data_IF_560940488418
#
_entry.id   IF_560940488418
#
_cell.length_a   1.000
_cell.length_b   1.000
_cell.length_c   1.000
_cell.angle_alpha   90.00
_cell.angle_beta   90.00
_cell.angle_gamma   90.00
#
_symmetry.space_group_name_H-M   'P 1'
#
loop_
_entity.id
_entity.type
_entity.pdbx_description
1 polymer ?
#
# COMPACT_ATOMS: atom_id res chain seq x y z
N UNK A 1 -20.34 -4.45 -1.36
CA UNK A 1 -19.63 -5.62 -1.08
C UNK A 1 -18.78 -6.45 -1.96
N UNK A 2 -18.84 -6.47 -3.19
CA UNK A 2 -17.67 -7.19 -4.32
C UNK A 2 -16.75 -6.27 -4.77
N UNK A 3 -16.92 -4.89 -4.64
CA UNK A 3 -15.70 -4.12 -4.94
C UNK A 3 -14.42 -4.40 -3.64
N UNK A 4 -14.97 -4.52 -2.28
CA UNK A 4 -13.51 -4.45 -1.96
C UNK A 4 -12.94 -6.08 -1.33
N UNK A 5 -13.92 -7.05 -1.95
CA UNK A 5 -13.22 -8.38 -1.78
C UNK A 5 -12.02 -8.72 -3.29
N UNK A 6 -12.26 -7.98 -4.22
CA UNK A 6 -11.74 -8.19 -5.17
C UNK A 6 -10.51 -7.09 -5.04
N UNK A 7 -10.43 -6.25 -4.47
CA UNK A 7 -9.09 -5.12 -4.00
C UNK A 7 -8.52 -6.19 -3.19
N UNK A 8 -8.86 -7.08 -2.14
CA UNK A 8 -7.83 -7.77 -1.25
C UNK A 8 -7.69 -8.64 -2.00
N UNK A 9 -8.40 -9.07 -2.85
CA UNK A 9 -7.90 -10.95 -3.35
C UNK A 9 -6.53 -10.40 -4.37
N UNK A 10 -6.73 -8.83 -5.27
CA UNK A 10 -5.97 -8.19 -5.86
C UNK A 10 -4.58 -7.93 -5.43
N UNK A 11 -4.64 -7.49 -3.96
CA UNK A 11 -3.53 -7.21 -3.13
C UNK A 11 -2.84 -8.48 -2.50
N UNK A 12 -3.40 -9.51 -2.46
CA UNK A 12 -2.89 -10.93 -2.03
C UNK A 12 -2.32 -11.64 -2.94
N UNK A 13 -2.88 -11.43 -4.42
CA UNK A 13 -1.91 -11.54 -5.47
C UNK A 13 -0.65 -11.29 -5.63
N UNK A 14 -0.14 -9.29 -5.16
CA UNK A 14 1.18 -8.98 -5.20
C UNK A 14 1.57 -9.13 -4.11
N UNK A 15 1.35 -9.74 -2.75
CA UNK A 15 2.00 -9.78 -1.66
C UNK A 15 2.44 -11.32 -1.78
N UNK A 16 1.87 -12.16 -2.69
CA UNK A 16 2.15 -13.98 -2.55
C UNK A 16 3.19 -14.49 -3.52
N UNK A 17 2.62 -13.45 -4.33
CA UNK A 17 3.76 -13.82 -5.89
C UNK A 17 4.39 -12.51 -6.25
N UNK A 18 4.68 -11.53 -5.47
CA UNK A 18 5.54 -10.24 -6.32
C UNK A 18 6.26 -10.65 -7.83
N UNK A 19 5.90 -10.19 -8.92
CA UNK A 19 7.23 -10.56 -9.76
C UNK A 19 8.46 -9.71 -9.54
N UNK A 20 8.58 -8.87 -8.81
CA UNK A 20 9.79 -8.39 -8.49
C UNK A 20 10.07 -7.08 -9.38
N UNK A 21 9.23 -6.35 -9.54
CA UNK A 21 9.26 -5.04 -10.65
C UNK A 21 8.37 -3.92 -9.99
N UNK A 22 9.29 -2.58 -10.65
CA UNK A 22 8.74 -1.40 -9.60
C UNK A 22 7.41 -0.95 -9.88
N UNK A 23 6.71 -1.32 -11.41
CA UNK A 23 5.51 -0.96 -12.18
C UNK A 23 4.65 -1.72 -11.05
N UNK A 24 4.56 -3.15 -10.60
CA UNK A 24 3.79 -4.28 -9.83
C UNK A 24 3.75 -3.63 -8.08
N UNK A 25 4.63 -3.18 -8.06
CA UNK A 25 4.97 -2.76 -6.31
C UNK A 25 4.28 -1.68 -6.40
N UNK A 26 4.42 -0.95 -7.15
CA UNK A 26 3.67 0.71 -7.04
C UNK A 26 2.23 0.17 -7.29
N UNK A 27 1.64 -0.86 -8.19
CA UNK A 27 0.23 -0.67 -8.31
C UNK A 27 -0.24 -1.57 -6.65
N UNK A 28 0.12 -2.25 -6.53
CA UNK A 28 -0.11 -3.10 -5.35
C UNK A 28 -0.52 -1.78 -3.95
N UNK A 29 0.69 -1.15 -4.07
CA UNK A 29 0.46 0.38 -3.43
C UNK A 29 -0.91 0.90 -3.24
N UNK A 30 -1.10 1.08 -4.92
CA UNK A 30 -2.29 2.21 -5.13
C UNK A 30 -3.57 1.11 -4.82
N UNK A 31 -3.32 -0.55 -4.80
CA UNK A 31 -4.39 -1.51 -4.28
C UNK A 31 -5.50 -1.02 -2.80
N UNK A 32 -3.58 -1.31 -2.08
CA UNK A 32 -3.71 -0.49 -0.42
C UNK A 32 -4.28 0.40 0.01
N UNK A 33 -4.35 1.54 -1.20
CA UNK A 33 -5.11 2.47 -0.55
C UNK A 33 -6.37 2.71 -1.07
N UNK A 34 -7.09 2.38 -2.23
CA UNK A 34 -8.40 2.19 -2.70
C UNK A 34 -8.99 0.78 -1.22
N UNK A 35 -8.26 0.08 -0.85
CA UNK A 35 -8.27 -0.49 0.02
C UNK A 35 -8.63 -0.01 1.26
N UNK A 36 -7.79 0.96 1.67
CA UNK A 36 -7.95 1.91 3.06
C UNK A 36 -9.01 2.80 2.82
N UNK A 37 -9.19 3.39 1.70
CA UNK A 37 -10.56 4.56 1.41
C UNK A 37 -11.97 3.61 1.28
N UNK A 38 -11.64 2.54 0.88
CA UNK A 38 -13.07 1.49 1.12
C UNK A 38 -13.64 1.05 2.24
N UNK A 39 -12.32 0.81 3.14
CA UNK A 39 -12.47 0.77 4.64
C UNK A 39 -12.68 1.22 5.66
N UNK A 40 -12.52 2.70 5.14
CA UNK A 40 -12.87 4.42 5.71
C UNK A 40 -14.04 5.06 5.47
N UNK A 41 -14.56 4.68 4.15
CA UNK A 41 -15.93 5.22 3.55
C UNK A 41 -17.10 5.23 4.56
N UNK A 42 -17.47 6.18 5.23
CA UNK A 42 -18.68 6.66 5.80
C UNK A 42 -19.58 6.16 4.92
N UNK A 43 -19.87 6.09 3.93
CA UNK A 43 -21.29 6.05 3.23
C UNK A 43 -21.16 4.17 3.22
N UNK A 44 -20.11 3.62 3.44
CA UNK A 44 -20.11 2.83 3.60
C UNK A 44 -20.50 2.02 5.00
N UNK A 45 -21.59 2.20 5.63
CA UNK A 45 -21.96 1.64 6.90
C UNK A 45 -22.54 -0.03 6.10
N UNK A 46 -21.96 -0.82 5.50
CA UNK A 46 -22.13 -1.86 5.29
C UNK A 46 -20.66 -2.77 5.79
N UNK A 47 -21.58 -3.36 7.45
CA UNK A 47 -20.28 -3.61 8.09
C UNK A 47 -18.90 -4.51 7.22
N UNK A 48 -18.00 -4.09 7.39
CA UNK A 48 -17.12 -4.60 6.43
C UNK A 48 -16.69 -6.14 6.91
N UNK A 49 -16.90 -7.27 6.50
CA UNK A 49 -16.73 -8.63 7.54
C UNK A 49 -15.95 -8.55 8.26
N UNK A 50 -15.89 -9.09 9.13
CA UNK A 50 -14.05 -9.08 10.04
C UNK A 50 -13.25 -9.95 9.72
N UNK A 51 -13.44 -10.95 8.65
CA UNK A 51 -12.61 -11.60 7.85
C UNK A 51 -11.45 -10.57 7.11
N UNK A 52 -12.43 -9.99 6.52
CA UNK A 52 -12.04 -9.54 5.94
C UNK A 52 -10.79 -8.13 5.98
N UNK A 53 -11.02 -7.49 7.41
CA UNK A 53 -10.15 -6.83 7.79
C UNK A 53 -9.21 -7.27 8.43
N UNK A 54 -9.19 -8.77 8.92
CA UNK A 54 -8.52 -9.38 9.39
C UNK A 54 -7.22 -9.93 8.01
N UNK A 55 -7.14 -10.59 7.09
CA UNK A 55 -6.95 -10.73 6.13
C UNK A 55 -6.19 -9.68 5.58
N UNK A 56 -6.77 -8.17 5.59
CA UNK A 56 -5.84 -7.05 5.04
C UNK A 56 -4.69 -7.06 5.96
N UNK A 57 -5.50 -6.84 7.61
CA UNK A 57 -3.61 -6.60 8.74
C UNK A 57 -3.04 -7.97 7.83
N UNK A 58 -3.68 -9.47 7.98
CA UNK A 58 -2.17 -10.11 7.30
C UNK A 58 -1.45 -9.83 6.20
N UNK A 59 -1.81 -9.15 5.36
CA UNK A 59 -0.89 -8.96 3.77
C UNK A 59 -0.18 -7.78 4.31
N UNK A 60 -0.73 -6.51 4.70
CA UNK A 60 -0.14 -5.90 6.04
C UNK A 60 1.15 -5.49 6.56
N UNK A 61 1.11 -7.56 7.38
CA UNK A 61 2.32 -7.58 8.39
C UNK A 61 3.18 -8.46 7.05
N UNK A 62 2.60 -9.35 6.18
CA UNK A 62 3.56 -9.68 5.69
C UNK A 62 4.30 -8.56 4.53
N UNK A 63 3.76 -7.34 4.09
CA UNK A 63 3.94 -6.53 3.25
C UNK A 63 5.47 -5.84 4.04
N UNK A 64 4.88 -5.37 5.09
CA UNK A 64 5.64 -5.21 6.44
C UNK A 64 7.37 -5.47 6.66
N UNK A 65 6.94 -7.39 6.62
CA UNK A 65 8.25 -7.92 6.95
C UNK A 65 9.01 -7.90 5.69
N UNK A 66 8.54 -7.40 4.81
CA UNK A 66 9.71 -7.34 3.20
C UNK A 66 9.81 -5.97 2.85
N UNK A 67 9.87 -4.89 3.24
CA UNK A 67 9.29 -3.58 2.95
C UNK A 67 11.15 -3.03 3.04
N UNK A 68 12.07 -3.77 3.11
CA UNK A 68 13.48 -3.42 2.54
C UNK A 68 13.56 -3.58 1.25
N UNK A 69 13.01 -4.74 0.59
CA UNK A 69 13.21 -5.66 -0.60
C UNK A 69 11.86 -4.47 -1.47
N UNK A 70 10.76 -4.08 -1.15
CA UNK A 70 9.81 -3.43 -1.86
C UNK A 70 10.86 -2.13 -1.95
N UNK A 71 10.93 -1.29 -1.31
CA UNK A 71 11.65 -0.24 -1.10
C UNK A 71 13.65 -0.37 -1.93
N UNK A 72 13.83 -1.48 -2.30
CA UNK A 72 15.64 -1.70 -3.21
C UNK A 72 14.47 -1.77 -4.63
N UNK A 73 13.42 -1.61 -4.63
CA UNK A 73 12.65 -2.00 -6.21
C UNK A 73 12.09 -0.74 -7.02
N UNK A 74 11.02 -0.03 -5.99
CA UNK A 74 10.90 1.24 -6.14
C UNK A 74 11.57 2.32 -6.11
N UNK A 75 12.57 2.50 -5.00
CA UNK A 75 13.31 3.57 -5.00
C UNK A 75 12.27 4.70 -3.75
N UNK A 76 12.63 5.57 -3.41
CA UNK A 76 12.25 6.63 -2.34
C UNK A 76 11.60 7.73 -3.05
N UNK A 77 12.32 8.32 -4.19
CA UNK A 77 11.77 9.27 -4.67
C UNK A 77 10.03 9.21 -5.67
N UNK A 78 9.99 7.96 -6.23
CA UNK A 78 9.11 7.08 -7.06
C UNK A 78 7.91 7.19 -5.71
N UNK A 79 8.05 6.87 -4.74
CA UNK A 79 7.39 6.97 -3.72
C UNK A 79 6.71 7.91 -3.46
N UNK A 80 7.67 8.88 -3.24
CA UNK A 80 6.78 10.40 -2.76
C UNK A 80 5.82 10.99 -4.30
N UNK A 81 6.40 10.86 -5.07
CA UNK A 81 5.81 10.90 -6.82
C UNK A 81 4.39 10.55 -6.53
N UNK A 82 4.43 9.31 -6.56
CA UNK A 82 3.21 8.63 -6.72
C UNK A 82 2.23 9.02 -5.56
N UNK A 83 2.46 9.31 -4.37
CA UNK A 83 2.11 9.55 -3.38
C UNK A 83 1.10 11.11 -3.53
N UNK A 84 2.45 11.85 -4.41
CA UNK A 84 1.88 13.24 -4.73
C UNK A 84 0.78 13.28 -5.91
N UNK A 85 0.57 11.91 -6.63
CA UNK A 85 -0.30 12.11 -7.67
C UNK A 85 -1.76 11.53 -7.30
N UNK A 86 -1.62 11.22 -5.95
CA UNK A 86 -3.08 10.79 -5.25
C UNK A 86 -4.11 12.31 -4.38
N UNK A 87 -3.01 12.92 -4.76
CA UNK A 87 -4.42 14.27 -4.23
C UNK A 87 -3.67 14.54 -2.76
N UNK A 88 -2.89 14.24 -2.36
CA UNK A 88 -2.77 14.27 -0.67
C UNK A 88 -3.61 13.04 -0.28
N UNK A 89 -3.40 12.03 0.04
CA UNK A 89 -4.21 11.06 0.84
C UNK A 89 -4.02 11.86 2.51
N UNK A 90 -5.06 11.74 3.35
CA UNK A 90 -5.25 12.09 4.64
C UNK A 90 -3.63 11.74 5.44
N UNK A 91 -3.29 12.34 6.23
CA UNK A 91 -2.03 11.83 6.92
C UNK A 91 -2.24 10.19 8.08
N UNK A 92 -3.21 9.86 8.03
CA UNK A 92 -2.80 8.41 8.65
C UNK A 92 -3.51 7.39 7.92
N UNK A 93 -3.05 7.80 6.76
CA UNK A 93 -2.84 6.84 5.64
C UNK A 93 -1.90 6.21 5.54
N UNK A 94 -1.42 4.96 4.94
CA UNK A 94 -0.15 4.15 5.03
C UNK A 94 1.27 4.40 4.17
N UNK A 95 0.10 5.61 3.09
CA UNK A 95 1.44 6.05 2.32
C UNK A 95 2.53 6.69 3.31
N UNK A 96 1.81 7.65 4.01
CA UNK A 96 2.99 8.62 4.82
C UNK A 96 3.75 8.12 5.64
N UNK A 97 3.45 6.89 6.10
CA UNK A 97 4.48 5.86 7.25
C UNK A 97 5.18 5.30 6.02
N UNK A 98 5.02 4.80 4.71
CA UNK A 98 6.13 4.64 3.81
C UNK A 98 7.25 6.54 3.72
N UNK A 99 6.71 6.76 3.93
CA UNK A 99 7.80 8.20 3.10
C UNK A 99 8.55 7.91 4.37
N UNK A 100 8.04 8.13 5.93
CA UNK A 100 8.73 8.33 7.21
C UNK A 100 9.86 6.62 6.35
N UNK A 101 9.85 5.75 6.26
CA UNK A 101 10.92 3.81 6.45
C UNK A 101 11.72 4.59 5.43
N UNK A 102 11.56 5.37 4.27
CA UNK A 102 12.74 5.50 3.15
C UNK A 102 14.05 6.24 4.09
N UNK A 103 14.28 5.47 4.60
CA UNK A 103 16.05 5.91 5.11
C UNK A 103 16.70 6.84 4.07
N UNK A 104 16.73 8.13 4.59
CA UNK A 104 17.77 9.34 4.18
C UNK A 104 18.91 9.10 3.33
N UNK A 105 18.59 8.41 2.28
CA UNK A 105 19.72 8.02 1.46
C UNK A 105 18.95 9.39 0.42
N UNK A 106 18.96 10.81 0.71
CA UNK A 106 19.34 11.70 -0.25
C UNK A 106 20.30 12.03 0.72
N UNK A 107 21.50 12.13 0.87
CA UNK A 107 22.98 13.15 0.83
C UNK A 107 23.73 11.87 0.99
N UNK A 108 24.34 11.61 -0.51
CA UNK A 108 25.66 11.64 -0.74
C UNK A 108 25.84 10.99 -2.57
N UNK A 109 25.49 12.31 -2.98
CA UNK A 109 26.13 12.78 -4.44
C UNK A 109 26.09 14.20 -4.57
N UNK A 110 27.46 14.20 -4.01
CA UNK A 110 27.64 15.99 -4.21
C UNK A 110 29.13 15.67 -4.12
#
# INVERSE_FOLDING_TARGET
MEKGKELIEKYKGYILDPEGNAVEIMEMLFVREKIQDFLESPDQITIIPPELHRTVMELDDQLWHNIDTFFEIIGGVELKAARSKLGNPPRFHWWWYLDELIPGKAVSAG
#
